data_IF_990417150975
#
_entry.id   IF_990417150975
#
_cell.length_a   1.000
_cell.length_b   1.000
_cell.length_c   1.000
_cell.angle_alpha   90.00
_cell.angle_beta   90.00
_cell.angle_gamma   90.00
#
_symmetry.space_group_name_H-M   'P 1'
#
loop_
_entity.id
_entity.type
_entity.pdbx_description
1 polymer ?
#
# COMPACT_ATOMS: atom_id res chain seq x y z
N UNK A 1 3.72 -21.35 -25.30
CA UNK A 1 3.83 -20.32 -24.52
C UNK A 1 3.20 -20.61 -23.09
N UNK A 2 3.59 -21.32 -21.92
CA UNK A 2 2.43 -21.79 -20.45
C UNK A 2 2.11 -20.22 -20.26
N UNK A 3 0.34 -20.66 -19.52
CA UNK A 3 0.15 -19.45 -19.05
C UNK A 3 0.76 -18.74 -18.22
N UNK A 4 2.21 -19.62 -17.43
CA UNK A 4 3.00 -18.95 -16.71
C UNK A 4 3.68 -17.59 -17.13
N UNK A 5 4.12 -18.57 -18.57
CA UNK A 5 4.93 -17.57 -19.19
C UNK A 5 4.54 -15.88 -19.81
N UNK A 6 2.82 -16.60 -20.06
CA UNK A 6 2.33 -15.15 -20.44
C UNK A 6 2.47 -13.87 -19.33
N UNK A 7 1.97 -14.44 -17.95
CA UNK A 7 2.00 -13.98 -17.03
C UNK A 7 3.21 -12.85 -16.53
N UNK A 8 4.62 -14.14 -16.70
CA UNK A 8 5.72 -13.61 -16.31
C UNK A 8 6.46 -11.91 -17.14
N UNK A 9 6.20 -12.88 -18.74
CA UNK A 9 6.27 -11.54 -19.59
C UNK A 9 5.54 -10.28 -19.30
N UNK A 10 4.62 -10.70 -19.40
CA UNK A 10 3.29 -9.67 -19.20
C UNK A 10 4.11 -8.78 -17.74
N UNK A 11 4.00 -9.08 -16.64
CA UNK A 11 5.06 -8.56 -15.42
C UNK A 11 5.77 -7.49 -15.68
N UNK A 12 6.92 -8.14 -16.50
CA UNK A 12 8.02 -7.53 -17.22
C UNK A 12 8.22 -6.12 -18.00
N UNK A 13 7.42 -6.34 -18.84
CA UNK A 13 6.62 -4.83 -19.85
C UNK A 13 5.56 -4.30 -18.88
N UNK A 14 4.83 -4.36 -17.91
CA UNK A 14 4.19 -3.70 -16.93
C UNK A 14 5.37 -2.97 -16.28
N UNK A 15 6.33 -4.15 -15.63
CA UNK A 15 7.18 -3.05 -14.74
C UNK A 15 8.14 -2.34 -15.63
N UNK A 16 8.60 -2.82 -16.95
CA UNK A 16 9.88 -1.81 -18.14
C UNK A 16 8.80 -0.46 -18.28
N UNK A 17 7.67 -0.53 -18.67
CA UNK A 17 6.81 0.53 -18.90
C UNK A 17 6.63 1.35 -17.59
N UNK A 18 6.37 0.60 -16.13
CA UNK A 18 6.32 1.78 -15.28
C UNK A 18 7.96 3.02 -14.79
N UNK A 19 8.66 1.88 -14.83
CA UNK A 19 10.01 2.60 -15.15
C UNK A 19 10.32 4.24 -16.00
N UNK A 20 9.81 3.56 -17.23
CA UNK A 20 9.95 4.89 -18.02
C UNK A 20 8.87 5.80 -18.01
N UNK A 21 7.41 5.60 -17.85
CA UNK A 21 6.32 6.21 -17.89
C UNK A 21 5.80 6.70 -16.16
N UNK A 22 6.45 6.08 -15.23
CA UNK A 22 6.03 6.37 -13.48
C UNK A 22 6.03 7.57 -13.24
N UNK A 23 5.42 8.22 -12.71
CA UNK A 23 4.75 9.48 -12.06
C UNK A 23 5.40 9.64 -11.11
N UNK A 24 6.20 10.94 -11.20
CA UNK A 24 6.91 11.24 -9.90
C UNK A 24 5.29 11.58 -8.50
N UNK A 25 5.70 11.41 -7.44
CA UNK A 25 4.58 11.43 -6.24
C UNK A 25 5.40 11.52 -5.32
N UNK A 26 4.77 12.43 -4.03
CA UNK A 26 5.72 12.70 -3.44
C UNK A 26 5.82 11.35 -2.16
N UNK A 27 4.87 10.77 -2.16
CA UNK A 27 5.01 9.53 -1.30
C UNK A 27 6.10 8.67 -1.67
N UNK A 28 6.27 8.58 -2.97
CA UNK A 28 7.17 7.56 -4.24
C UNK A 28 8.74 8.16 -4.14
N UNK A 29 9.03 9.87 -3.68
CA UNK A 29 10.34 10.21 -3.75
C UNK A 29 11.01 9.46 -2.13
N UNK A 30 10.34 9.68 -1.37
CA UNK A 30 10.72 9.04 0.11
C UNK A 30 9.82 8.23 0.63
N UNK A 31 10.13 6.91 0.33
CA UNK A 31 9.05 5.71 0.14
C UNK A 31 9.09 5.13 1.99
N UNK A 32 9.44 5.82 3.31
CA UNK A 32 9.34 5.71 4.29
C UNK A 32 8.01 5.04 4.89
N UNK A 33 8.28 3.88 5.79
CA UNK A 33 6.86 3.16 6.22
C UNK A 33 6.14 4.07 6.52
N UNK A 34 6.29 5.08 6.98
CA UNK A 34 5.18 5.89 7.55
C UNK A 34 5.06 6.86 6.35
N UNK A 35 5.00 6.91 4.99
CA UNK A 35 4.84 7.91 4.23
C UNK A 35 4.07 6.94 3.16
N UNK A 36 4.39 6.12 2.99
CA UNK A 36 3.53 5.10 2.42
C UNK A 36 2.38 4.68 3.19
N UNK A 37 2.49 4.41 4.08
CA UNK A 37 0.83 4.33 5.01
C UNK A 37 0.41 5.21 4.92
N UNK A 38 0.78 6.73 5.38
CA UNK A 38 -0.42 7.64 4.83
C UNK A 38 -0.60 8.01 3.92
N UNK A 39 -0.05 7.85 3.10
CA UNK A 39 -0.24 7.87 1.00
C UNK A 39 -1.58 6.59 0.84
N UNK A 40 -1.20 5.57 1.21
CA UNK A 40 -2.32 4.87 0.95
C UNK A 40 -3.25 4.56 1.80
N UNK A 41 -3.39 5.49 3.07
CA UNK A 41 -4.97 5.59 3.34
C UNK A 41 -5.22 7.01 2.94
N UNK A 42 -4.98 7.82 2.40
CA UNK A 42 -5.41 9.12 1.78
C UNK A 42 -5.96 8.53 0.76
N UNK A 43 -5.25 7.90 -0.22
CA UNK A 43 -5.59 7.45 -1.30
C UNK A 43 -6.59 6.29 -1.29
N UNK A 44 -7.20 6.12 -0.70
CA UNK A 44 -8.69 5.20 -0.70
C UNK A 44 -9.63 5.80 -0.36
N UNK A 45 -10.17 5.49 -2.14
CA UNK A 45 -11.81 6.38 -2.51
C UNK A 45 -11.48 8.08 -2.83
N UNK A 46 -9.85 8.18 -3.08
CA UNK A 46 -9.71 9.46 -3.06
C UNK A 46 -8.83 9.75 -4.45
N UNK A 47 -8.66 10.79 -5.48
CA UNK A 47 -8.06 11.10 -6.67
C UNK A 47 -6.22 11.39 -6.45
N UNK A 48 -5.47 10.88 -7.02
CA UNK A 48 -4.15 11.19 -6.58
C UNK A 48 -4.02 13.10 -6.49
N UNK A 49 -4.63 13.59 -7.75
CA UNK A 49 -4.48 15.18 -7.15
C UNK A 49 -4.94 15.81 -6.44
N UNK A 50 -6.04 15.52 -5.87
CA UNK A 50 -6.52 15.86 -4.59
C UNK A 50 -5.80 15.53 -3.20
N UNK A 51 -4.92 14.25 -3.36
CA UNK A 51 -3.99 13.75 -2.45
C UNK A 51 -2.69 14.31 -2.13
N UNK A 52 -1.89 14.55 -3.13
CA UNK A 52 -0.91 15.60 -3.10
C UNK A 52 -0.62 16.85 -2.27
N UNK A 53 -1.69 17.96 -2.36
CA UNK A 53 -1.41 18.98 -1.13
C UNK A 53 -1.75 18.37 0.05
N UNK A 54 -2.86 17.86 0.63
CA UNK A 54 -2.85 16.93 1.74
C UNK A 54 -1.80 16.41 2.38
N UNK A 55 -1.10 15.13 1.47
CA UNK A 55 0.16 14.83 2.43
C UNK A 55 1.15 15.32 2.48
N UNK A 56 1.58 16.25 1.72
CA UNK A 56 2.58 17.04 1.44
C UNK A 56 2.09 18.06 3.48
N UNK A 57 0.89 18.14 3.73
CA UNK A 57 0.66 19.36 4.67
C UNK A 57 0.58 18.07 6.12
N UNK A 58 0.34 17.49 5.75
CA UNK A 58 0.20 16.17 7.16
C UNK A 58 1.36 15.82 7.35
N UNK A 59 2.22 15.32 6.33
CA UNK A 59 3.61 15.10 6.90
C UNK A 59 4.48 15.84 7.33
N UNK A 60 4.41 16.97 7.17
CA UNK A 60 4.86 18.47 7.34
C UNK A 60 4.77 19.20 9.02
N UNK A 61 3.50 18.61 9.49
CA UNK A 61 2.45 18.93 10.67
C UNK A 61 2.79 17.70 11.22
N UNK A 62 3.06 16.78 10.85
CA UNK A 62 2.41 15.15 11.54
C UNK A 62 3.51 14.44 10.96
N UNK A 63 4.99 14.68 10.84
CA UNK A 63 5.99 13.57 10.43
C UNK A 63 6.51 12.42 10.55
N UNK A 64 5.86 11.98 11.87
CA UNK A 64 6.32 10.67 12.05
C UNK A 64 5.10 10.08 12.97
N UNK A 65 5.05 8.65 13.45
CA UNK A 65 3.96 8.31 14.19
C UNK A 65 3.17 8.71 15.44
N UNK A 66 4.97 8.99 16.38
CA UNK A 66 4.50 9.93 17.54
C UNK A 66 3.70 11.23 17.34
N UNK A 67 4.00 12.18 16.69
CA UNK A 67 3.57 13.17 16.46
C UNK A 67 1.59 12.77 16.04
N UNK A 68 1.71 11.99 15.13
CA UNK A 68 0.31 11.29 14.90
C UNK A 68 -0.54 10.98 16.23
N UNK A 69 0.23 10.04 16.65
CA UNK A 69 -0.31 9.34 18.19
C UNK A 69 -0.44 10.70 19.13
N UNK A 70 0.01 11.60 19.24
CA UNK A 70 0.12 13.03 20.57
C UNK A 70 -1.43 13.69 19.65
N UNK A 71 -1.26 13.95 18.33
CA UNK A 71 -2.06 15.25 18.15
C UNK A 71 -3.27 14.94 18.73
N UNK A 72 -4.01 16.36 19.07
CA UNK A 72 -5.46 16.49 19.22
C UNK A 72 -6.48 15.93 18.58
N UNK A 73 -7.52 15.45 18.53
CA UNK A 73 -8.51 15.25 17.45
C UNK A 73 -8.75 16.18 16.60
N UNK A 74 -9.36 17.17 17.16
CA UNK A 74 -9.56 18.35 16.83
C UNK A 74 -8.76 18.95 15.49
N UNK A 75 -7.68 19.09 15.66
CA UNK A 75 -6.19 19.06 15.03
C UNK A 75 -6.30 18.36 13.59
N UNK A 76 -5.98 17.10 14.45
CA UNK A 76 -6.01 16.13 13.11
C UNK A 76 -7.30 16.15 11.93
N UNK A 77 -8.82 16.03 12.79
CA UNK A 77 -9.62 16.51 11.92
C UNK A 77 -9.64 17.96 11.21
N UNK A 78 -8.88 19.15 11.32
CA UNK A 78 -8.53 20.15 10.48
C UNK A 78 -7.90 19.94 9.13
N UNK A 79 -6.62 19.02 9.93
CA UNK A 79 -5.54 18.13 8.35
C UNK A 79 -6.58 17.70 7.80
N UNK A 80 -7.52 16.70 8.38
CA UNK A 80 -8.34 16.35 7.00
C UNK A 80 -9.42 16.98 6.57
N UNK A 81 -9.81 17.80 6.96
CA UNK A 81 -10.88 18.75 6.62
C UNK A 81 -10.92 18.66 4.50
N UNK A 82 -11.83 18.10 4.16
CA UNK A 82 -11.50 18.31 2.55
C UNK A 82 -11.39 16.52 2.14
N UNK A 83 -11.03 15.78 2.63
CA UNK A 83 -10.29 14.94 2.10
C UNK A 83 -11.67 13.59 2.21
N UNK A 84 -13.09 13.85 3.22
CA UNK A 84 -13.84 12.66 3.41
C UNK A 84 -13.43 12.19 4.15
N UNK A 85 -14.69 10.80 4.58
CA UNK A 85 -14.47 9.47 5.14
C UNK A 85 -13.66 9.18 6.27
N UNK A 86 -13.83 10.82 7.16
CA UNK A 86 -13.12 11.09 8.58
C UNK A 86 -12.72 9.69 9.44
N UNK A 87 -13.63 8.64 8.82
CA UNK A 87 -13.22 7.41 9.80
C UNK A 87 -11.61 6.85 9.61
N UNK A 88 -11.08 7.47 8.20
CA UNK A 88 -9.68 6.89 8.09
C UNK A 88 -8.55 7.84 9.15
N UNK A 89 -8.79 9.25 9.23
CA UNK A 89 -8.40 10.01 9.97
C UNK A 89 -8.10 9.30 11.56
N UNK A 90 -9.31 9.10 12.07
CA UNK A 90 -9.22 8.52 13.17
C UNK A 90 -8.94 7.00 13.22
N UNK A 91 -8.87 6.04 12.39
CA UNK A 91 -8.33 5.00 12.35
C UNK A 91 -6.90 5.44 12.55
N UNK A 92 -6.12 5.98 11.72
CA UNK A 92 -4.90 6.58 11.42
C UNK A 92 -4.39 6.81 12.98
N UNK A 93 -4.86 7.48 13.66
CA UNK A 93 -4.75 8.06 15.36
C UNK A 93 -4.43 6.57 16.07
N UNK A 94 -5.66 6.01 16.11
CA UNK A 94 -5.88 4.68 17.09
C UNK A 94 -4.43 3.71 16.07
N UNK A 95 -4.24 3.54 15.02
CA UNK A 95 -3.13 2.50 14.65
C UNK A 95 -1.98 3.18 15.42
N UNK A 96 -1.49 4.51 15.16
CA UNK A 96 -0.27 5.41 15.72
C UNK A 96 -0.17 5.13 17.32
N UNK A 97 -1.36 5.19 17.61
CA UNK A 97 -1.03 4.68 19.16
C UNK A 97 -1.27 3.42 19.73
N UNK A 98 -1.70 2.41 18.80
CA UNK A 98 -0.84 1.25 18.96
C UNK A 98 0.25 0.87 18.61
N UNK A 99 0.81 1.58 17.15
CA UNK A 99 2.28 1.28 17.03
C UNK A 99 3.41 1.74 18.21
N UNK A 100 2.78 2.66 18.96
CA UNK A 100 3.66 3.52 19.98
C UNK A 100 3.55 2.38 20.98
N UNK A 101 2.56 2.24 21.12
CA UNK A 101 2.37 1.43 22.22
C UNK A 101 3.01 0.01 22.32
N UNK A 102 2.92 -1.18 21.39
CA UNK A 102 3.42 -2.64 20.93
C UNK A 102 4.70 -2.51 20.07
N UNK A 103 4.91 -1.67 18.60
CA UNK A 103 6.23 -1.57 18.78
C UNK A 103 7.16 -0.52 18.68
N UNK A 104 6.84 0.20 19.49
CA UNK A 104 7.76 1.24 20.24
C UNK A 104 8.05 2.42 19.24
N UNK A 105 6.91 3.06 18.59
CA UNK A 105 6.53 3.92 17.10
C UNK A 105 7.52 3.47 16.15
N UNK A 106 7.69 2.04 15.76
CA UNK A 106 8.51 1.64 14.30
C UNK A 106 7.32 0.76 13.83
N UNK A 107 6.57 1.18 12.45
CA UNK A 107 5.58 0.55 12.09
C UNK A 107 6.01 -1.33 12.02
N UNK A 108 5.40 -2.25 11.84
CA UNK A 108 5.97 -3.12 11.88
C UNK A 108 6.31 -3.43 10.45
N UNK A 109 7.29 -4.45 10.06
CA UNK A 109 7.25 -5.21 8.49
C UNK A 109 6.36 -6.02 8.26
N UNK A 110 5.90 -6.93 8.88
CA UNK A 110 5.00 -8.33 8.88
C UNK A 110 3.83 -7.77 8.15
N UNK A 111 3.15 -8.20 6.87
CA UNK A 111 1.88 -7.97 6.53
C UNK A 111 0.55 -8.48 7.81
N UNK A 112 1.16 -9.86 8.87
CA UNK A 112 0.04 -9.85 9.42
C UNK A 112 0.29 -9.30 10.41
N UNK A 113 1.40 -8.26 11.01
CA UNK A 113 1.37 -7.00 12.06
C UNK A 113 0.11 -6.34 11.79
N UNK A 114 0.87 -5.91 10.41
CA UNK A 114 -0.07 -4.18 9.48
C UNK A 114 -1.54 -4.88 9.89
N UNK A 115 -2.04 -5.72 9.26
CA UNK A 115 -3.47 -6.15 9.16
C UNK A 115 -3.96 -5.66 10.89
N UNK A 116 -3.26 -6.80 11.62
CA UNK A 116 -3.60 -5.88 13.27
C UNK A 116 -4.02 -4.29 13.04
N UNK A 117 -3.52 -3.90 12.89
CA UNK A 117 -3.63 -2.15 13.21
C UNK A 117 -5.36 -1.84 12.47
N UNK A 118 -5.96 -0.93 13.02
CA UNK A 118 -6.68 -0.46 12.82
C UNK A 118 -7.10 0.85 11.05
N UNK A 119 -8.14 0.47 10.26
CA UNK A 119 -7.72 0.99 8.91
C UNK A 119 -6.60 0.55 7.90
N UNK A 120 -5.74 -0.81 8.83
CA UNK A 120 -4.85 -1.54 7.60
C UNK A 120 -6.35 -2.60 7.10
N UNK A 121 -6.29 -2.48 5.85
CA UNK A 121 -6.85 -4.23 5.50
C UNK A 121 -5.34 -4.82 4.45
N UNK A 122 -5.97 -6.34 3.87
CA UNK A 122 -4.83 -7.00 3.17
C UNK A 122 -4.30 -6.20 2.00
N UNK A 123 -4.71 -5.19 1.04
CA UNK A 123 -4.16 -4.70 0.46
C UNK A 123 -3.35 -3.44 0.96
N UNK A 124 -3.96 -3.05 2.14
CA UNK A 124 -2.92 -1.80 2.41
C UNK A 124 -1.35 -2.22 3.50
N UNK A 125 -1.74 -3.44 4.03
CA UNK A 125 -0.87 -4.16 4.68
C UNK A 125 0.20 -4.70 3.34
N UNK A 126 -0.14 -5.44 2.45
CA UNK A 126 0.50 -5.96 1.37
C UNK A 126 1.30 -4.35 0.63
N UNK A 127 0.80 -2.98 0.69
CA UNK A 127 1.74 -2.13 -0.16
C UNK A 127 2.65 -1.80 0.94
N UNK A 128 2.32 -1.87 2.07
CA UNK A 128 3.15 -0.83 3.09
C UNK A 128 4.71 -2.09 3.13
N UNK A 129 4.31 -3.22 3.23
CA UNK A 129 5.33 -4.61 3.28
C UNK A 129 5.70 -4.67 1.72
N UNK A 130 5.42 -4.53 1.46
CA UNK A 130 6.37 -4.64 -0.38
C UNK A 130 6.80 -3.12 -0.67
N UNK A 131 6.36 -2.18 -0.29
CA UNK A 131 6.98 -0.80 -1.18
C UNK A 131 7.86 -0.23 -0.04
N UNK A 132 7.53 -0.34 1.33
CA UNK A 132 8.31 0.23 2.04
C UNK A 132 9.57 -0.87 2.95
N UNK A 133 9.55 -2.38 2.51
CA UNK A 133 10.27 -2.93 2.97
C UNK A 133 10.94 -3.77 2.19
N UNK A 134 10.02 -3.76 0.97
CA UNK A 134 11.10 -4.43 -0.32
C UNK A 134 10.27 -6.13 0.59
N UNK A 135 9.22 -6.42 0.59
CA UNK A 135 9.07 -8.06 0.71
C UNK A 135 8.18 -8.71 -0.37
N UNK A 136 8.19 -9.35 -0.48
CA UNK A 136 7.24 -10.08 -1.84
C UNK A 136 6.14 -10.75 -1.41
N UNK A 137 5.15 -9.10 -0.56
CA UNK A 137 3.64 -9.55 -0.37
C UNK A 137 2.73 -9.03 -1.42
N UNK A 138 1.95 -9.91 -1.84
CA UNK A 138 0.78 -8.63 -3.05
C UNK A 138 -0.02 -7.71 -1.94
N UNK A 139 0.42 -6.88 -2.63
CA UNK A 139 -1.02 -5.86 -2.87
C UNK A 139 -2.28 -6.03 -3.63
N UNK A 140 -2.92 -6.52 -3.60
CA UNK A 140 -4.11 -7.22 -4.32
C UNK A 140 -5.63 -6.13 -4.27
N UNK A 141 -5.73 -4.95 -5.23
CA UNK A 141 -6.62 -4.27 -5.24
C UNK A 141 -7.53 -4.54 -6.32
N UNK A 142 -8.96 -4.09 -6.21
CA UNK A 142 -9.63 -4.34 -7.32
C UNK A 142 -9.46 -3.93 -9.01
N UNK A 143 -8.24 -3.16 -9.28
CA UNK A 143 -7.36 -3.32 -10.25
C UNK A 143 -6.87 -3.94 -10.46
N UNK A 144 -5.83 -4.68 -9.63
CA UNK A 144 -4.96 -5.18 -10.06
C UNK A 144 -6.14 -7.28 -10.43
N UNK A 145 -7.48 -6.85 -9.60
CA UNK A 145 -7.90 -8.37 -9.75
C UNK A 145 -8.79 -7.97 -11.44
N UNK A 146 -9.18 -6.93 -11.59
CA UNK A 146 -9.98 -7.02 -12.85
C UNK A 146 -8.89 -6.94 -14.51
N UNK A 147 -7.55 -6.84 -14.03
CA UNK A 147 -6.35 -6.81 -14.90
C UNK A 147 -6.06 -8.39 -14.88
N UNK A 148 -6.11 -8.41 -13.94
CA UNK A 148 -5.37 -10.42 -13.58
C UNK A 148 -6.42 -11.35 -14.66
N UNK A 149 -7.58 -11.09 -13.87
CA UNK A 149 -9.20 -12.11 -14.61
C UNK A 149 -8.80 -11.85 -16.28
N UNK A 150 -8.68 -10.81 -16.99
CA UNK A 150 -8.81 -10.24 -18.50
C UNK A 150 -7.67 -10.97 -18.68
N UNK A 151 -6.61 -11.38 -18.54
CA UNK A 151 -5.17 -11.74 -18.73
C UNK A 151 -5.20 -13.23 -18.93
N UNK A 152 -5.25 -13.78 -17.63
CA UNK A 152 -5.85 -15.58 -17.24
C UNK A 152 -7.27 -15.95 -17.98
N UNK A 153 -8.04 -15.15 -19.07
CA UNK A 153 -9.28 -15.44 -19.22
C UNK A 153 -10.36 -15.92 -18.41
N UNK A 154 -9.96 -15.73 -16.87
CA UNK A 154 -10.46 -16.43 -15.88
C UNK A 154 -12.50 -15.42 -15.63
N UNK A 155 -12.98 -16.73 -15.97
CA UNK A 155 -14.64 -16.62 -16.09
C UNK A 155 -15.19 -16.11 -15.02
N UNK A 156 -14.53 -16.42 -13.79
CA UNK A 156 -15.18 -15.89 -12.59
C UNK A 156 -15.52 -13.80 -11.87
N UNK A 157 -16.68 -14.37 -11.75
CA UNK A 157 -17.37 -12.80 -11.14
C UNK A 157 -16.05 -12.46 -9.51
N UNK A 158 -15.18 -11.58 -10.71
CA UNK A 158 -14.15 -10.65 -9.57
C UNK A 158 -15.07 -9.65 -7.98
N UNK A 159 -15.97 -9.61 -8.21
CA UNK A 159 -17.02 -9.50 -6.85
C UNK A 159 -16.91 -11.02 -5.82
N UNK A 160 -16.53 -11.91 -6.22
CA UNK A 160 -16.76 -12.99 -5.41
C UNK A 160 -15.67 -13.25 -4.31
N UNK A 161 -16.16 -13.33 -2.86
CA UNK A 161 -15.02 -13.65 -1.95
C UNK A 161 -14.03 -14.65 -2.33
N UNK A 162 -14.56 -15.61 -2.91
CA UNK A 162 -13.40 -17.10 -3.58
C UNK A 162 -12.43 -16.67 -4.44
N UNK A 163 -13.12 -15.52 -5.39
CA UNK A 163 -11.67 -14.57 -6.37
C UNK A 163 -10.87 -13.70 -6.14
N UNK A 164 -11.33 -13.13 -4.51
CA UNK A 164 -10.54 -11.99 -4.28
C UNK A 164 -9.57 -12.42 -3.53
N UNK A 165 -8.97 -13.87 -3.44
CA UNK A 165 -8.15 -14.94 -3.21
C UNK A 165 -7.59 -15.98 -3.91
N UNK A 166 -7.06 -15.25 -5.27
CA UNK A 166 -6.70 -16.31 -6.64
C UNK A 166 -5.19 -17.07 -5.57
N UNK A 167 -4.34 -16.54 -4.72
CA UNK A 167 -3.25 -16.73 -4.25
C UNK A 167 -3.68 -18.03 -3.12
N UNK A 168 -4.82 -18.81 -3.04
CA UNK A 168 -5.33 -19.83 -2.29
C UNK A 168 -5.32 -21.08 -2.85
N UNK A 169 -5.67 -20.80 -4.26
CA UNK A 169 -5.48 -22.21 -5.30
C UNK A 169 -4.46 -22.11 -6.39
N UNK A 170 -3.10 -21.14 -6.50
CA UNK A 170 -2.04 -21.06 -7.06
C UNK A 170 -1.04 -20.18 -6.04
N UNK A 171 -0.29 -21.09 -5.07
CA UNK A 171 0.72 -20.69 -4.72
C UNK A 171 1.77 -21.26 -5.42
N UNK A 172 2.45 -20.51 -6.49
CA UNK A 172 4.02 -20.52 -6.26
C UNK A 172 5.11 -21.26 -5.15
N UNK A 173 5.22 -22.29 -5.00
CA UNK A 173 6.10 -22.66 -4.26
C UNK A 173 7.17 -21.58 -4.19
N UNK A 174 7.67 -21.27 -2.96
CA UNK A 174 8.56 -20.21 -2.63
C UNK A 174 9.83 -21.03 -2.87
N UNK A 175 10.37 -19.99 -4.11
CA UNK A 175 11.99 -19.90 -4.80
C UNK A 175 12.60 -19.31 -3.84
N UNK A 176 13.34 -19.59 -2.85
CA UNK A 176 13.97 -18.73 -1.51
C UNK A 176 15.45 -18.16 -2.76
N UNK A 177 15.45 -18.37 -3.92
CA UNK A 177 16.61 -17.87 -4.61
C UNK A 177 16.68 -16.66 -5.38
N UNK A 178 15.59 -15.99 -4.99
CA UNK A 178 15.66 -14.34 -5.55
C UNK A 178 15.06 -13.41 -4.75
N UNK A 179 16.09 -12.58 -3.83
CA UNK A 179 15.80 -11.55 -3.11
C UNK A 179 16.03 -10.27 -4.17
N UNK A 180 15.12 -10.04 -5.29
CA UNK A 180 15.00 -8.38 -5.75
C UNK A 180 13.79 -8.09 -6.27
N UNK A 181 13.10 -7.74 -5.40
CA UNK A 181 12.01 -7.32 -5.65
C UNK A 181 11.95 -5.47 -5.36
N UNK A 182 12.22 -5.53 -6.95
CA UNK A 182 11.91 -3.35 -6.98
C UNK A 182 12.99 -2.72 -6.37
N UNK A 183 13.99 -2.99 -7.38
CA UNK A 183 14.77 -1.32 -6.89
C UNK A 183 13.80 -0.11 -7.31
N UNK A 184 13.50 0.59 -6.61
CA UNK A 184 12.93 2.43 -6.39
C UNK A 184 14.32 2.85 -7.20
N UNK A 185 14.21 3.81 -8.30
CA UNK A 185 15.59 4.33 -8.47
C UNK A 185 16.23 4.67 -7.76
N UNK A 186 17.89 4.82 -7.46
CA UNK A 186 18.61 5.34 -6.60
C UNK A 186 18.14 7.17 -7.05
N UNK A 187 17.82 7.76 -6.33
CA UNK A 187 17.70 9.51 -5.88
C UNK A 187 19.41 9.58 -5.98
N UNK A 188 19.51 9.83 -7.12
CA UNK A 188 20.83 11.36 -7.42
C UNK A 188 20.32 12.20 -7.73
#
# INVERSE_FOLDING_TARGET
MTEREKLQESAERVISWFRANGKSLPWREDPTPYSVWISEIMLQQTRIEAVIPYFRRFLRELPDVQSLAAVDEDRLMKLWQGLGYYSRARNLKKAAILIMEKFGGILPSEAKELRGLPGIGDYTAGAIASIAYGKGEPAVDGNVMRVFTRLTACPDDVALPETKNPAGSARPKRDETRGEIFPFPDSR
#
